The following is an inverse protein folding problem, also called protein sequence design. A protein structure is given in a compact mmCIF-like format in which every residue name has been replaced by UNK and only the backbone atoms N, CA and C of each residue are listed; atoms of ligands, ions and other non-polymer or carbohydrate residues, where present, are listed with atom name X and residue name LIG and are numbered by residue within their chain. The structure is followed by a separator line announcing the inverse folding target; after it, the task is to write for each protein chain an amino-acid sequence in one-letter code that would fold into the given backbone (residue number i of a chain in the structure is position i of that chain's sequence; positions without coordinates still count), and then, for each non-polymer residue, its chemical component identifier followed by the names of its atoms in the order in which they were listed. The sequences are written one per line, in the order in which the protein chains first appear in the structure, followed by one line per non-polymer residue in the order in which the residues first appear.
data_IF_975029499755
#
_entry.id   IF_975029499755
#
_cell.length_a   1.000
_cell.length_b   1.000
_cell.length_c   1.000
_cell.angle_alpha   90.00
_cell.angle_beta   90.00
_cell.angle_gamma   90.00
#
_symmetry.space_group_name_H-M   'P 1'
#
loop_
_entity.id
_entity.type
_entity.pdbx_description
1 polymer ?
#
# COMPACT_ATOMS: atom_id res chain seq x y z
N UNK A 1 14.65 -9.37 -0.19
CA UNK A 1 13.99 -8.22 -0.91
C UNK A 1 12.46 -8.57 -1.51
N UNK A 2 11.77 -7.98 -2.22
CA UNK A 2 10.67 -8.40 -2.56
C UNK A 2 9.93 -7.41 -3.53
N UNK A 3 8.85 -8.34 -3.80
CA UNK A 3 7.51 -7.14 -4.87
C UNK A 3 6.78 -5.95 -4.43
N UNK A 4 6.69 -5.17 -4.82
CA UNK A 4 5.55 -4.58 -4.34
C UNK A 4 4.31 -4.17 -5.79
N UNK A 5 2.86 -4.32 -5.58
CA UNK A 5 2.46 -3.85 -6.54
C UNK A 5 0.75 -3.14 -5.91
N UNK A 6 0.71 -2.47 -6.95
CA UNK A 6 -1.13 -1.68 -6.42
C UNK A 6 -1.98 -1.78 -7.68
N UNK A 7 -2.73 -3.10 -7.09
CA UNK A 7 -4.26 -3.47 -8.06
C UNK A 7 -5.56 -3.25 -7.76
N UNK A 8 -6.01 -2.50 -8.82
CA UNK A 8 -7.23 -2.09 -8.92
C UNK A 8 -8.72 -3.52 -9.79
N UNK A 9 -9.77 -2.70 -9.12
CA UNK A 9 -10.87 -4.26 -9.79
C UNK A 9 -10.39 -3.10 -11.45
N UNK A 10 -10.26 -4.56 -12.33
CA UNK A 10 -10.57 -4.35 -13.48
C UNK A 10 -12.23 -3.97 -14.05
N UNK A 11 -11.87 -3.14 -15.35
CA UNK A 11 -12.64 -2.00 -16.10
C UNK A 11 -13.25 -1.21 -15.17
N UNK A 12 -12.32 -0.56 -14.02
CA UNK A 12 -13.17 0.51 -13.04
C UNK A 12 -11.55 1.03 -13.12
N UNK A 13 -11.84 2.99 -13.25
CA UNK A 13 -11.05 4.00 -13.44
C UNK A 13 -10.57 3.79 -11.80
N UNK A 14 -9.06 4.05 -11.83
CA UNK A 14 -8.51 4.27 -10.46
C UNK A 14 -8.81 5.06 -9.45
N UNK A 15 -8.20 5.62 -8.52
CA UNK A 15 -8.90 6.63 -7.56
C UNK A 15 -10.52 6.58 -7.10
N UNK A 16 -11.23 5.61 -7.58
CA UNK A 16 -12.62 5.56 -7.27
C UNK A 16 -12.70 4.59 -6.17
N UNK A 17 -14.13 4.61 -5.31
CA UNK A 17 -14.28 3.64 -4.95
C UNK A 17 -14.24 2.03 -4.82
N UNK A 18 -15.14 2.47 -6.11
CA UNK A 18 -15.46 0.77 -6.51
C UNK A 18 -14.14 0.35 -7.60
N UNK A 19 -12.66 1.20 -7.47
CA UNK A 19 -11.90 0.40 -8.22
C UNK A 19 -10.95 -0.51 -7.01
N UNK A 20 -11.47 -0.20 -5.60
CA UNK A 20 -10.68 -1.37 -4.52
C UNK A 20 -9.02 -0.82 -4.56
N UNK A 21 -8.02 -0.19 -4.26
CA UNK A 21 -6.96 -0.35 -4.78
C UNK A 21 -6.29 -0.65 -3.70
N UNK A 22 -5.72 -2.11 -4.14
CA UNK A 22 -4.91 -2.70 -2.89
C UNK A 22 -3.46 -2.69 -3.26
N UNK A 23 -2.30 -2.72 -2.37
CA UNK A 23 -1.55 -2.63 -1.90
C UNK A 23 -0.80 -3.74 -1.71
N UNK A 24 -0.02 -4.25 -2.58
CA UNK A 24 0.23 -5.94 -1.89
C UNK A 24 1.77 -6.04 -1.91
N UNK A 25 2.36 -6.79 -0.96
CA UNK A 25 3.91 -6.95 -0.95
C UNK A 25 4.43 -8.27 -0.16
N UNK A 26 5.11 -8.67 -1.49
CA UNK A 26 5.22 -10.25 -1.01
C UNK A 26 7.14 -9.92 -0.89
N UNK A 27 7.48 -11.17 0.03
CA UNK A 27 8.95 -11.45 -0.24
C UNK A 27 9.45 -11.91 -0.91
N UNK A 28 10.77 -12.26 -1.75
CA UNK A 28 11.26 -12.73 -2.59
C UNK A 28 10.98 -14.56 -2.60
N UNK A 29 10.52 -14.69 -1.67
CA UNK A 29 10.33 -16.40 -1.33
C UNK A 29 8.14 -16.29 -1.35
N UNK A 30 7.69 -15.19 -1.83
CA UNK A 30 6.35 -15.33 -2.47
C UNK A 30 5.49 -15.10 -1.33
N UNK A 31 5.94 -15.07 -0.24
CA UNK A 31 5.34 -15.03 1.34
C UNK A 31 4.56 -13.27 1.35
N UNK A 32 3.21 -13.07 1.37
CA UNK A 32 2.41 -12.26 2.05
C UNK A 32 3.49 -11.14 3.00
N UNK A 33 3.17 -10.39 3.02
CA UNK A 33 3.95 -9.04 4.09
C UNK A 33 3.40 -8.51 4.34
N UNK A 34 2.36 -7.50 3.05
CA UNK A 34 1.34 -6.64 3.34
C UNK A 34 -0.10 -6.70 2.40
N UNK A 35 -0.75 -6.60 2.68
CA UNK A 35 -2.45 -6.76 1.79
C UNK A 35 -3.00 -5.51 2.61
N UNK A 36 -3.16 -4.71 2.19
CA UNK A 36 -4.23 -3.31 2.72
C UNK A 36 -4.76 -2.57 1.41
N UNK A 37 -5.84 -1.89 1.81
CA UNK A 37 -6.70 -0.90 0.83
C UNK A 37 -6.09 0.62 0.74
N UNK A 38 -5.89 0.44 -0.26
CA UNK A 38 -5.57 2.74 -0.14
C UNK A 38 -6.45 3.15 0.10
N UNK A 39 -6.54 4.01 1.24
CA UNK A 39 -8.10 4.53 2.08
C UNK A 39 -7.83 5.59 1.32
N UNK A 40 -9.17 6.60 1.22
CA UNK A 40 -9.06 8.47 1.06
C UNK A 40 -8.27 8.93 1.52
N UNK A 41 -7.32 9.85 1.45
CA UNK A 41 -6.24 11.07 1.92
C UNK A 41 -5.54 10.09 2.34
N UNK A 42 -4.81 9.14 2.03
CA UNK A 42 -3.69 8.47 2.79
C UNK A 42 -2.50 8.97 2.86
N UNK A 43 -2.12 9.20 4.08
CA UNK A 43 -0.58 9.92 4.12
C UNK A 43 0.02 9.30 3.71
N UNK A 44 1.53 9.86 3.33
CA UNK A 44 2.85 9.35 3.12
C UNK A 44 3.77 10.15 3.36
N UNK A 45 4.58 9.88 4.17
CA UNK A 45 5.82 10.57 4.86
C UNK A 45 7.24 10.00 3.62
N UNK A 46 7.87 10.71 3.24
CA UNK A 46 8.85 10.64 3.01
C UNK A 46 10.60 10.88 2.95
N UNK A 47 11.00 9.47 3.21
CA UNK A 47 12.40 9.77 4.09
C UNK A 47 13.32 8.85 3.20
N UNK A 48 14.45 10.08 3.11
CA UNK A 48 15.73 9.03 2.09
C UNK A 48 15.00 8.45 0.97
N UNK A 49 15.15 6.94 1.10
CA UNK A 49 14.52 6.38 0.03
C UNK A 49 13.77 5.09 0.13
N UNK A 50 12.63 6.26 1.59
CA UNK A 50 11.98 5.55 1.64
C UNK A 50 10.32 6.11 1.83
N UNK A 51 9.03 5.40 1.82
CA UNK A 51 7.75 5.67 2.29
C UNK A 51 7.40 5.18 3.38
N UNK A 52 7.35 6.15 4.53
CA UNK A 52 6.75 5.85 5.61
C UNK A 52 5.02 5.66 5.40
N UNK A 53 3.93 5.42 5.64
CA UNK A 53 2.92 5.17 5.62
C UNK A 53 1.92 4.33 6.48
N UNK A 54 0.99 4.47 6.76
CA UNK A 54 0.00 3.40 7.60
C UNK A 54 -0.92 2.96 6.70
N UNK A 55 -1.25 2.00 7.61
CA UNK A 55 -2.33 0.75 6.64
C UNK A 55 -3.18 0.24 8.11
N UNK A 56 -4.39 0.03 7.15
CA UNK A 56 -5.35 -0.70 8.21
C UNK A 56 -4.99 -2.27 7.41
N UNK A 57 -4.85 -3.32 8.45
CA UNK A 57 -4.51 -4.22 8.26
C UNK A 57 -5.16 -5.37 8.95
N UNK A 58 -5.62 -6.06 8.67
CA UNK A 58 -6.52 -6.88 9.50
C UNK A 58 -4.95 -8.16 9.75
N UNK A 59 -5.24 -8.59 11.44
CA UNK A 59 -4.36 -9.22 12.29
C UNK A 59 -4.21 -10.28 11.70
N UNK A 60 -3.04 -10.62 10.96
CA UNK A 60 -2.16 -11.53 10.08
C UNK A 60 -2.19 -12.78 10.71
N UNK A 61 -2.52 -13.08 12.26
CA UNK A 61 -1.97 -13.64 12.73
C UNK A 61 -2.92 -14.39 13.94
N UNK A 62 -4.47 -13.82 14.01
CA UNK A 62 -4.65 -14.39 15.66
C UNK A 62 -6.62 -14.47 15.22
N UNK A 63 -6.69 -14.82 14.02
CA UNK A 63 -8.29 -15.16 13.74
C UNK A 63 -8.92 -14.01 13.81
N UNK A 64 -8.96 -12.83 14.64
CA UNK A 64 -10.21 -11.69 15.01
C UNK A 64 -9.87 -10.70 13.82
N UNK A 65 -11.04 -10.60 13.94
CA UNK A 65 -11.56 -9.37 12.49
C UNK A 65 -11.20 -7.67 12.77
N UNK A 66 -10.23 -7.88 13.53
CA UNK A 66 -9.97 -6.56 14.09
C UNK A 66 -8.80 -5.82 13.02
N UNK A 67 -9.90 -4.84 12.81
CA UNK A 67 -8.40 -4.11 11.44
C UNK A 67 -7.91 -3.31 12.41
N UNK A 68 -6.34 -3.45 12.64
CA UNK A 68 -5.17 -2.22 12.95
C UNK A 68 -4.63 -1.45 12.13
N UNK A 69 -4.63 -0.21 12.64
CA UNK A 69 -3.95 1.08 12.27
C UNK A 69 -2.19 0.58 11.97
N UNK A 70 -1.00 0.25 11.24
CA UNK A 70 0.35 -0.03 11.67
C UNK A 70 0.79 0.65 10.60
N UNK A 71 1.57 1.44 11.06
CA UNK A 71 2.97 2.04 10.71
C UNK A 71 3.83 1.51 9.87
N UNK A 72 4.17 1.31 8.41
CA UNK A 72 5.26 0.88 7.49
C UNK A 72 5.94 1.50 7.05
N UNK A 73 7.39 1.09 7.22
CA UNK A 73 8.19 1.48 6.53
C UNK A 73 8.50 1.09 5.02
N UNK A 74 8.58 1.40 3.68
CA UNK A 74 9.43 1.17 2.39
C UNK A 74 10.25 1.47 2.29
N UNK A 75 11.37 0.93 2.02
CA UNK A 75 12.65 1.10 1.57
C UNK A 75 12.83 0.71 0.19
N UNK A 76 12.86 1.84 -1.05
CA UNK A 76 13.01 1.46 -1.78
C UNK A 76 14.93 1.64 -2.41
N UNK A 77 14.72 1.12 -3.75
CA UNK A 77 16.34 1.13 -3.98
C UNK A 77 16.98 2.74 -4.60
N UNK A 78 16.17 3.68 -5.37
CA UNK A 78 16.49 4.99 -5.10
C UNK A 78 15.81 5.86 -4.98
N UNK A 79 15.69 7.12 -4.90
CA UNK A 79 14.53 7.83 -4.55
C UNK A 79 13.66 7.86 -5.78
N UNK A 80 13.89 7.83 -7.07
CA UNK A 80 12.75 7.89 -7.88
C UNK A 80 12.06 6.54 -7.84
N UNK A 81 12.53 6.00 -7.33
CA UNK A 81 11.08 4.80 -7.03
C UNK A 81 10.64 5.14 -6.19
N UNK A 82 10.95 5.95 -4.85
CA UNK A 82 10.17 6.28 -3.46
C UNK A 82 9.48 7.21 -4.22
N UNK A 83 9.79 8.05 -4.98
CA UNK A 83 8.56 9.09 -5.47
C UNK A 83 7.17 8.58 -6.48
N UNK A 84 8.19 7.86 -7.21
CA UNK A 84 7.26 7.10 -8.05
C UNK A 84 5.85 6.32 -7.07
N UNK A 85 6.46 5.31 -6.38
CA UNK A 85 5.40 4.45 -5.19
C UNK A 85 4.65 5.44 -4.67
N UNK A 86 5.10 6.50 -3.74
CA UNK A 86 4.55 7.47 -2.97
C UNK A 86 3.39 8.60 -4.04
N UNK A 87 3.86 8.80 -5.62
CA UNK A 87 2.52 9.44 -5.75
C UNK A 87 1.66 8.49 -6.58
N UNK A 88 1.90 7.01 -7.28
CA UNK A 88 1.32 5.71 -7.07
C UNK A 88 0.04 6.03 -5.80
N UNK A 89 0.51 5.86 -5.34
CA UNK A 89 -0.76 5.51 -3.58
C UNK A 89 -1.07 7.16 -3.79
N UNK A 90 -1.02 8.10 -3.52
CA UNK A 90 -1.77 9.41 -3.93
C UNK A 90 -2.70 9.31 -5.03
N UNK A 91 -2.43 9.00 -6.51
CA UNK A 91 -3.14 8.85 -7.42
C UNK A 91 -4.63 7.49 -7.39
N UNK A 92 -3.76 6.05 -7.07
CA UNK A 92 -4.76 4.94 -6.51
C UNK A 92 -5.79 4.95 -5.67
N UNK A 93 -5.32 6.25 -4.49
CA UNK A 93 -5.80 6.07 -3.31
C UNK A 93 -7.37 6.66 -3.91
N UNK A 94 -8.62 6.29 -3.29
CA UNK A 94 -9.87 6.59 -3.57
C UNK A 94 -10.12 8.36 -3.30
N UNK A 95 -10.70 8.78 -4.65
CA UNK A 95 -11.06 10.13 -3.53
C UNK A 95 -12.27 10.45 -2.92
N UNK A 96 -12.30 10.96 -1.83
CA UNK A 96 -13.10 11.47 -0.31
C UNK A 96 -14.44 11.12 -0.89
#
# INVERSE_FOLDING_TARGET
MGQLSIKCKEGVDKGTKESKPTIIVRNDVGKLLLNALLYPGIKTNLQKNSVVAIFHTSGANDGSDKVVARTFFIRTKTEEDRNKLATAMQEYAPAS
#
